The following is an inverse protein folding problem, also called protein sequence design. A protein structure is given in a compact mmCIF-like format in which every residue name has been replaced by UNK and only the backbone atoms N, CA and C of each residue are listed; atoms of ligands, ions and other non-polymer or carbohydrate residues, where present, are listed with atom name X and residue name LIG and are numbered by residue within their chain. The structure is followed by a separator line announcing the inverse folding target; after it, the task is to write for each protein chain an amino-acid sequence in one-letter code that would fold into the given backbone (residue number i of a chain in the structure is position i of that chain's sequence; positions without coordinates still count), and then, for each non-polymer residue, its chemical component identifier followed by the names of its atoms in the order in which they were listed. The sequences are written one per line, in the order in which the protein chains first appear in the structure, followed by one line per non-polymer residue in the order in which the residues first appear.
data_IF_536508314497
#
_entry.id   IF_536508314497
#
_cell.length_a   1.000
_cell.length_b   1.000
_cell.length_c   1.000
_cell.angle_alpha   90.00
_cell.angle_beta   90.00
_cell.angle_gamma   90.00
#
_symmetry.space_group_name_H-M   'P 1'
#
loop_
_entity.id
_entity.type
_entity.pdbx_description
1 polymer ?
#
# COMPACT_ATOMS: atom_id res chain seq x y z
N UNK A 1 -18.86 8.96 -22.35
CA UNK A 1 -17.24 8.34 -21.97
C UNK A 1 -17.97 7.03 -21.38
N UNK A 2 -18.00 5.81 -22.42
CA UNK A 2 -18.22 4.58 -21.95
C UNK A 2 -17.48 4.11 -20.45
N UNK A 3 -18.63 4.51 -19.28
CA UNK A 3 -18.35 3.58 -17.95
C UNK A 3 -18.27 1.86 -17.88
N UNK A 4 -18.60 1.46 -19.04
CA UNK A 4 -18.10 -0.05 -18.88
C UNK A 4 -17.11 -0.82 -19.46
N UNK A 5 -15.60 -0.39 -18.83
CA UNK A 5 -14.35 -1.41 -19.09
C UNK A 5 -14.47 -1.59 -17.68
N UNK A 6 -14.65 -2.68 -17.64
CA UNK A 6 -14.18 -3.37 -16.10
C UNK A 6 -12.89 -3.14 -15.77
N UNK A 7 -12.50 -3.02 -14.59
CA UNK A 7 -11.00 -2.73 -14.12
C UNK A 7 -10.39 -4.03 -14.24
N UNK A 8 -8.83 -3.85 -14.76
CA UNK A 8 -7.59 -4.17 -15.32
C UNK A 8 -7.83 -5.60 -14.63
N UNK A 9 -7.49 -5.34 -13.29
CA UNK A 9 -7.35 -6.04 -11.98
C UNK A 9 -8.37 -7.13 -11.81
N UNK A 10 -9.50 -6.72 -12.08
CA UNK A 10 -10.35 -8.36 -12.41
C UNK A 10 -10.12 -9.71 -13.00
N UNK A 11 -9.43 -9.49 -14.45
CA UNK A 11 -8.99 -10.16 -15.00
C UNK A 11 -7.54 -11.38 -14.12
N UNK A 12 -7.15 -10.57 -12.94
CA UNK A 12 -5.79 -11.06 -11.84
C UNK A 12 -6.17 -11.55 -10.96
N UNK A 13 -7.43 -10.78 -9.97
CA UNK A 13 -7.76 -11.65 -9.31
C UNK A 13 -7.25 -12.47 -8.74
N UNK A 14 -7.81 -13.57 -9.68
CA UNK A 14 -7.87 -15.20 -9.21
C UNK A 14 -6.42 -15.42 -9.01
N UNK A 15 -5.63 -15.29 -9.91
CA UNK A 15 -4.21 -15.77 -10.08
C UNK A 15 -3.34 -14.61 -9.60
N UNK A 16 -3.61 -13.49 -8.75
CA UNK A 16 -2.63 -12.31 -8.49
C UNK A 16 -1.49 -12.56 -7.66
N UNK A 17 -1.63 -13.95 -6.73
CA UNK A 17 -0.43 -14.55 -5.38
C UNK A 17 0.21 -15.19 -6.50
N UNK A 18 0.33 -15.83 -7.74
CA UNK A 18 0.75 -16.71 -8.33
C UNK A 18 1.72 -16.29 -9.49
N UNK A 19 1.40 -14.94 -10.18
CA UNK A 19 2.06 -13.93 -11.06
C UNK A 19 2.82 -13.13 -10.12
N UNK A 20 2.61 -12.67 -8.78
CA UNK A 20 3.02 -12.03 -8.39
C UNK A 20 4.05 -12.46 -7.29
N UNK A 21 4.02 -13.77 -7.10
CA UNK A 21 5.15 -14.40 -6.58
C UNK A 21 6.37 -14.87 -7.19
N UNK A 22 5.78 -14.99 -8.88
CA UNK A 22 6.66 -15.74 -9.92
C UNK A 22 7.54 -14.27 -9.94
N UNK A 23 7.11 -13.04 -10.11
CA UNK A 23 7.99 -11.77 -10.66
C UNK A 23 8.87 -11.48 -9.25
N UNK A 24 8.81 -11.86 -8.26
CA UNK A 24 9.82 -11.03 -7.05
C UNK A 24 10.27 -12.71 -6.32
N UNK A 25 10.66 -13.68 -7.43
CA UNK A 25 11.40 -15.05 -6.87
C UNK A 25 12.81 -14.76 -6.89
N UNK A 26 12.95 -13.47 -7.86
CA UNK A 26 14.96 -13.27 -7.26
C UNK A 26 14.85 -12.57 -6.27
N UNK A 27 14.38 -12.23 -5.42
CA UNK A 27 14.23 -11.82 -3.66
C UNK A 27 14.32 -13.09 -3.05
N UNK A 28 13.81 -14.35 -3.53
CA UNK A 28 14.05 -15.26 -2.66
C UNK A 28 12.89 -15.39 -1.32
N UNK A 29 11.90 -14.30 -1.58
CA UNK A 29 10.30 -14.18 -0.70
C UNK A 29 9.22 -14.12 -1.51
N UNK A 30 8.30 -14.20 -0.34
CA UNK A 30 6.98 -14.65 -1.33
C UNK A 30 6.23 -13.21 -0.94
N UNK A 31 5.29 -12.95 -1.36
CA UNK A 31 4.19 -11.48 -1.50
C UNK A 31 3.98 -11.39 0.25
N UNK A 32 3.70 -12.27 0.73
CA UNK A 32 3.45 -12.57 2.00
C UNK A 32 4.74 -11.57 2.99
N UNK A 33 5.80 -11.92 2.99
CA UNK A 33 6.74 -11.49 3.34
C UNK A 33 6.73 -9.96 3.29
N UNK A 34 6.61 -8.97 2.47
CA UNK A 34 6.75 -7.97 1.77
C UNK A 34 5.49 -6.98 2.40
N UNK A 35 3.94 -7.86 2.15
CA UNK A 35 2.89 -7.48 3.36
C UNK A 35 3.09 -7.72 4.75
N UNK A 36 3.85 -8.28 5.55
CA UNK A 36 4.23 -8.46 6.74
C UNK A 36 5.70 -7.24 7.11
N UNK A 37 6.32 -7.10 6.43
CA UNK A 37 7.24 -5.98 6.14
C UNK A 37 6.78 -4.56 6.04
N UNK A 38 5.70 -4.51 5.32
CA UNK A 38 4.90 -3.15 5.35
C UNK A 38 4.50 -3.24 6.49
N UNK A 39 3.27 -3.75 7.15
CA UNK A 39 2.71 -4.09 7.99
C UNK A 39 3.61 -3.47 9.68
N UNK A 40 4.59 -4.40 9.82
CA UNK A 40 5.52 -4.16 10.54
C UNK A 40 6.15 -2.54 11.04
N UNK A 41 6.11 -2.25 9.58
CA UNK A 41 6.38 -0.42 9.40
C UNK A 41 5.49 0.32 9.98
N UNK A 42 4.47 -0.29 9.59
CA UNK A 42 3.57 0.94 9.62
C UNK A 42 2.99 1.07 11.92
N UNK A 43 2.64 -0.31 12.35
CA UNK A 43 2.75 -0.50 13.54
C UNK A 43 4.20 0.49 14.72
N UNK A 44 5.58 0.42 13.52
CA UNK A 44 6.17 0.86 14.20
C UNK A 44 6.74 2.25 14.16
N UNK A 45 5.93 3.05 12.83
CA UNK A 45 5.44 4.15 13.01
C UNK A 45 4.31 4.76 13.33
N UNK A 46 3.49 4.14 14.09
CA UNK A 46 2.51 4.47 14.83
C UNK A 46 2.89 4.60 16.10
N UNK A 47 3.94 3.71 16.33
CA UNK A 47 4.22 4.04 17.99
C UNK A 47 3.23 3.55 18.83
N UNK A 48 3.08 4.07 19.77
CA UNK A 48 1.77 3.46 21.40
C UNK A 48 0.40 3.69 20.25
N UNK A 49 0.36 4.58 19.01
CA UNK A 49 -1.15 4.33 18.67
C UNK A 49 -1.60 2.76 17.98
N UNK A 50 -0.31 1.62 17.69
CA UNK A 50 -0.63 0.73 17.38
C UNK A 50 -1.47 0.14 18.43
N UNK A 51 -0.98 0.10 19.61
CA UNK A 51 -1.69 -0.83 20.67
C UNK A 51 -3.24 -0.17 20.94
N UNK A 52 -3.45 1.34 20.02
CA UNK A 52 -5.00 0.87 20.35
C UNK A 52 -5.86 1.07 19.46
N UNK A 53 -7.43 0.59 20.07
CA UNK A 53 -8.38 1.05 19.00
C UNK A 53 -8.89 1.80 18.11
N UNK A 54 -8.69 1.73 16.93
CA UNK A 54 -8.04 2.94 16.03
C UNK A 54 -9.04 1.99 14.40
N UNK A 55 -9.16 3.04 13.76
CA UNK A 55 -9.89 2.42 12.26
C UNK A 55 -8.82 3.13 11.19
N UNK A 56 -8.53 1.53 10.52
CA UNK A 56 -7.11 1.15 9.81
C UNK A 56 -8.10 1.32 8.61
N UNK A 57 -7.70 2.41 7.06
CA UNK A 57 -8.34 1.59 6.29
C UNK A 57 -6.85 1.24 5.30
N UNK A 58 -7.12 0.13 4.34
CA UNK A 58 -6.01 -0.14 3.61
C UNK A 58 -6.84 0.07 2.00
N UNK A 59 -6.35 1.15 1.38
CA UNK A 59 -6.93 1.66 -0.14
C UNK A 59 -6.12 1.17 -1.09
N UNK A 60 -7.08 0.60 -1.77
CA UNK A 60 -6.35 -0.21 -2.78
C UNK A 60 -6.01 -1.48 -2.31
N UNK A 61 -6.99 -2.28 -1.65
CA UNK A 61 -6.96 -3.37 -1.12
C UNK A 61 -6.45 -4.59 -1.84
N UNK A 62 -6.81 -4.87 -2.75
CA UNK A 62 -6.92 -5.99 -3.97
C UNK A 62 -8.01 -6.92 -2.88
N UNK A 63 -7.12 -8.24 -3.00
CA UNK A 63 -7.60 -9.50 -2.87
C UNK A 63 -7.24 -9.89 -1.29
N UNK A 64 -7.01 -8.46 -0.53
CA UNK A 64 -6.65 -8.43 0.76
C UNK A 64 -5.52 -9.17 1.22
N UNK A 65 -4.64 -8.80 0.85
CA UNK A 65 -3.12 -9.41 1.22
C UNK A 65 -2.23 -9.18 2.30
N UNK A 66 -3.03 -7.55 2.49
CA UNK A 66 -2.25 -6.64 3.68
C UNK A 66 -3.00 -7.12 5.26
N UNK A 67 -4.83 -7.95 5.37
CA UNK A 67 -5.28 -7.92 5.75
C UNK A 67 -5.07 -8.34 7.20
N UNK A 68 -4.33 -9.74 7.10
CA UNK A 68 -3.96 -10.61 7.88
C UNK A 68 -2.42 -10.24 8.79
N UNK A 69 -1.58 -9.90 7.64
CA UNK A 69 -0.55 -8.80 8.22
C UNK A 69 -1.09 -7.83 9.42
N UNK A 70 -1.82 -6.94 8.76
CA UNK A 70 -2.38 -5.59 9.73
C UNK A 70 -2.64 -6.03 11.02
N UNK A 71 -3.89 -6.94 10.75
CA UNK A 71 -4.25 -7.48 12.46
C UNK A 71 -3.25 -8.06 13.12
N UNK A 72 -2.69 -8.89 12.50
CA UNK A 72 -1.27 -9.42 13.47
C UNK A 72 -0.57 -8.19 14.15
N UNK A 73 -0.32 -6.98 13.43
CA UNK A 73 0.54 -5.60 13.69
C UNK A 73 -0.54 -5.14 14.47
N UNK A 74 -1.25 -5.00 14.38
CA UNK A 74 -2.51 -4.03 15.10
C UNK A 74 -3.66 -4.47 15.62
N UNK A 75 -3.06 -5.19 16.33
CA UNK A 75 -4.61 -6.11 16.95
C UNK A 75 -5.69 -5.73 17.78
N UNK A 76 -5.96 -4.65 17.88
CA UNK A 76 -7.19 -3.99 18.34
C UNK A 76 -7.69 -2.88 16.73
N UNK A 77 -6.97 -2.91 16.13
CA UNK A 77 -7.53 -1.95 15.14
C UNK A 77 -8.62 -2.72 14.38
N UNK A 78 -9.72 -1.68 13.83
CA UNK A 78 -11.00 -2.03 12.87
C UNK A 78 -10.05 -2.10 11.81
N UNK A 79 -10.27 -2.94 11.17
CA UNK A 79 -9.86 -2.69 9.35
C UNK A 79 -10.89 -2.94 8.51
N UNK A 80 -10.71 -2.09 7.47
CA UNK A 80 -11.52 -1.51 6.34
C UNK A 80 -10.43 -2.28 5.18
N UNK A 81 -11.34 -2.45 4.01
CA UNK A 81 -10.66 -2.46 2.42
C UNK A 81 -11.56 -1.82 1.39
N UNK A 82 -10.80 -0.67 0.92
CA UNK A 82 -11.11 -0.38 -0.48
C UNK A 82 -10.76 -0.78 -1.90
N UNK A 83 -11.28 -1.15 -2.50
CA UNK A 83 -10.48 -1.28 -3.95
C UNK A 83 -11.54 -1.53 -5.18
N UNK A 84 -11.09 -0.70 -6.44
CA UNK A 84 -12.21 -0.68 -7.71
C UNK A 84 -12.67 -1.77 -7.88
N UNK A 85 -12.16 -2.82 -8.10
CA UNK A 85 -12.71 -4.40 -8.70
C UNK A 85 -13.14 -4.83 -7.65
N UNK A 86 -14.40 -4.94 -7.78
CA UNK A 86 -15.48 -5.32 -7.60
C UNK A 86 -15.23 -7.23 -7.17
N UNK A 87 -14.62 -7.87 -8.14
CA UNK A 87 -13.70 -9.37 -7.82
C UNK A 87 -12.42 -9.68 -6.97
N UNK A 88 -11.80 -8.51 -6.88
CA UNK A 88 -11.02 -8.53 -5.95
C UNK A 88 -11.50 -8.32 -4.40
N UNK A 89 -12.88 -7.14 -4.00
CA UNK A 89 -13.42 -6.69 -3.43
C UNK A 89 -13.78 -8.33 -3.15
N UNK A 90 -14.96 -8.83 -3.56
CA UNK A 90 -15.58 -10.33 -3.46
C UNK A 90 -14.60 -11.20 -2.82
N UNK A 91 -13.43 -11.56 -3.39
CA UNK A 91 -12.33 -12.25 -2.68
C UNK A 91 -11.74 -11.94 -1.46
N UNK A 92 -11.35 -10.75 -1.31
CA UNK A 92 -11.28 -10.53 0.16
C UNK A 92 -11.83 -10.76 1.48
N UNK A 93 -13.61 -10.51 0.95
CA UNK A 93 -14.17 -10.49 1.33
C UNK A 93 -14.19 -12.04 2.15
N UNK A 94 -14.38 -12.99 1.26
CA UNK A 94 -14.24 -13.97 1.38
C UNK A 94 -12.88 -14.95 2.36
N UNK A 95 -12.15 -14.40 1.76
CA UNK A 95 -11.01 -14.97 2.61
C UNK A 95 -10.70 -14.16 4.21
N UNK A 96 -11.31 -12.75 4.62
CA UNK A 96 -10.65 -11.96 5.72
C UNK A 96 -11.85 -11.52 6.26
N UNK A 97 -13.06 -11.37 5.45
CA UNK A 97 -14.45 -11.08 6.23
C UNK A 97 -14.54 -10.98 7.57
N UNK A 98 -14.15 -11.87 8.20
CA UNK A 98 -13.57 -11.63 9.96
C UNK A 98 -12.94 -10.95 10.22
N UNK A 99 -12.17 -10.53 9.50
CA UNK A 99 -10.91 -9.65 10.35
C UNK A 99 -11.17 -8.13 9.56
N UNK A 100 -11.72 -7.63 8.55
CA UNK A 100 -12.06 -6.79 8.21
C UNK A 100 -13.53 -6.50 7.44
N UNK A 101 -13.76 -5.30 6.57
CA UNK A 101 -14.99 -4.94 6.06
C UNK A 101 -14.21 -4.32 5.15
N UNK A 102 -15.15 -4.92 3.95
CA UNK A 102 -14.67 -4.61 2.58
C UNK A 102 -15.77 -3.76 2.16
N UNK A 103 -15.28 -2.54 0.83
CA UNK A 103 -16.34 -1.84 -0.24
C UNK A 103 -15.42 -1.53 -1.03
N UNK A 104 -16.54 -1.55 -2.24
CA UNK A 104 -16.22 -1.52 -3.92
C UNK A 104 -15.96 0.50 -3.75
N UNK A 105 -15.00 0.33 -4.67
CA UNK A 105 -15.32 2.26 -4.73
C UNK A 105 -16.03 2.60 -6.23
N UNK A 106 -16.35 3.42 -6.00
CA UNK A 106 -17.38 3.82 -6.88
C UNK A 106 -17.68 4.82 -7.58
N UNK A 107 -17.61 5.41 -7.96
CA UNK A 107 -18.16 7.67 -8.42
C UNK A 107 -16.94 8.13 -8.33
N UNK A 108 -15.80 7.73 -8.43
CA UNK A 108 -14.32 8.04 -7.94
C UNK A 108 -14.58 8.37 -6.65
N UNK A 109 -14.64 7.99 -5.46
CA UNK A 109 -14.96 8.22 -4.16
C UNK A 109 -14.81 7.21 -3.44
N UNK A 110 -14.33 7.59 -1.85
CA UNK A 110 -14.24 6.52 -0.97
C UNK A 110 -15.36 6.63 -0.47
N UNK A 111 -16.24 5.31 -0.12
CA UNK A 111 -17.54 5.05 0.17
C UNK A 111 -17.55 5.22 1.78
N UNK A 112 -16.83 6.27 2.31
CA UNK A 112 -16.51 6.46 3.63
C UNK A 112 -16.83 8.22 4.29
N UNK A 113 -17.16 8.15 5.82
CA UNK A 113 -17.53 9.80 5.93
C UNK A 113 -16.22 10.41 5.62
N UNK A 114 -15.89 11.62 5.96
CA UNK A 114 -14.72 12.41 6.44
C UNK A 114 -14.73 11.92 8.03
N UNK A 115 -13.59 12.32 7.91
CA UNK A 115 -13.00 11.78 9.17
C UNK A 115 -12.90 10.68 9.78
N UNK A 116 -13.24 9.84 8.84
CA UNK A 116 -13.37 8.05 9.73
C UNK A 116 -12.36 7.45 10.44
N UNK A 117 -11.08 7.33 9.70
CA UNK A 117 -10.00 6.98 10.26
C UNK A 117 -8.87 7.90 10.57
N UNK A 118 -8.09 6.67 11.59
CA UNK A 118 -7.08 7.14 12.06
C UNK A 118 -5.75 6.98 11.48
N UNK A 119 -6.29 5.86 10.50
CA UNK A 119 -4.83 5.58 9.39
C UNK A 119 -5.49 5.74 8.58
N UNK A 120 -4.79 5.59 7.02
CA UNK A 120 -4.97 5.08 5.26
C UNK A 120 -3.85 4.44 5.39
N UNK A 121 -3.52 3.07 5.04
CA UNK A 121 -2.41 2.64 4.44
C UNK A 121 -2.59 2.07 2.98
N UNK A 122 -1.54 2.20 2.50
CA UNK A 122 -1.56 2.35 0.88
C UNK A 122 -0.04 1.61 0.64
N UNK A 123 -0.57 0.61 -0.15
CA UNK A 123 0.96 -0.74 -0.84
C UNK A 123 0.83 -1.38 -1.99
N UNK A 124 1.77 -0.09 -2.63
CA UNK A 124 2.15 -0.16 -4.18
C UNK A 124 0.54 -0.03 -5.32
N UNK A 125 -0.17 1.19 -4.69
CA UNK A 125 -1.27 1.28 -5.51
C UNK A 125 -1.27 2.43 -6.18
N UNK A 126 -0.29 3.50 -5.88
CA UNK A 126 -0.13 4.87 -6.63
C UNK A 126 0.46 4.55 -8.14
N UNK A 127 1.22 3.89 -8.68
CA UNK A 127 1.55 3.58 -9.81
C UNK A 127 0.42 2.77 -10.48
N UNK A 128 -0.33 2.45 -10.41
CA UNK A 128 -1.36 2.41 -10.95
C UNK A 128 -2.17 3.29 -11.17
N UNK A 129 -2.47 4.31 -10.29
CA UNK A 129 -3.09 5.01 -10.28
C UNK A 129 -3.00 6.48 -11.51
N UNK A 130 -3.72 6.67 -12.69
CA UNK A 130 -3.45 7.93 -13.34
C UNK A 130 -2.93 8.86 -13.19
N UNK A 131 -2.10 9.00 -13.49
CA UNK A 131 -1.11 10.67 -13.29
C UNK A 131 -1.66 11.86 -12.89
N UNK A 132 -2.90 11.88 -13.84
CA UNK A 132 -4.01 12.98 -13.94
C UNK A 132 -5.29 13.18 -12.43
N UNK A 133 -5.22 11.65 -11.99
CA UNK A 133 -6.11 11.55 -10.86
C UNK A 133 -5.64 11.30 -9.50
N UNK A 134 -3.69 11.04 -9.54
CA UNK A 134 -3.11 10.98 -8.38
C UNK A 134 -3.87 11.97 -7.38
N UNK A 135 -3.88 13.16 -7.49
CA UNK A 135 -4.02 14.54 -6.65
C UNK A 135 -5.63 13.97 -6.04
N UNK A 136 -6.76 13.56 -7.13
CA UNK A 136 -7.89 13.46 -6.16
C UNK A 136 -7.65 12.47 -4.97
N UNK A 137 -7.48 11.08 -5.49
CA UNK A 137 -6.94 9.89 -4.62
C UNK A 137 -6.60 10.60 -3.56
N UNK A 138 -5.73 11.62 -3.33
CA UNK A 138 -4.42 12.08 -2.18
C UNK A 138 -5.47 12.50 -1.82
N UNK A 139 -6.45 13.79 -2.08
CA UNK A 139 -7.66 14.46 -1.35
C UNK A 139 -8.61 13.85 -0.78
N UNK A 140 -9.30 12.75 -1.27
CA UNK A 140 -9.97 11.64 -0.61
C UNK A 140 -9.21 11.01 0.34
N UNK A 141 -8.34 10.59 0.35
CA UNK A 141 -7.66 9.76 1.65
C UNK A 141 -7.52 11.41 2.52
N UNK A 142 -7.36 12.55 1.95
CA UNK A 142 -7.03 13.00 3.22
C UNK A 142 -8.38 13.94 3.89
N UNK A 143 -9.55 13.45 2.84
CA UNK A 143 -11.17 13.64 3.14
C UNK A 143 -11.53 12.83 4.06
N UNK A 144 -11.34 11.10 4.09
CA UNK A 144 -11.37 10.21 4.78
C UNK A 144 -10.92 10.17 6.92
N UNK A 145 -9.19 10.68 6.60
CA UNK A 145 -8.72 10.87 7.41
C UNK A 145 -9.32 11.59 8.94
N UNK A 146 -9.18 11.36 10.07
CA UNK A 146 -9.17 12.36 10.99
C UNK A 146 -8.08 13.36 10.80
N UNK A 147 -8.51 14.52 11.88
CA UNK A 147 -7.42 15.51 11.67
C UNK A 147 -6.46 15.17 12.45
N UNK A 148 -5.03 15.02 12.37
CA UNK A 148 -4.15 14.50 13.01
C UNK A 148 -3.95 12.89 12.64
N UNK A 149 -5.10 12.43 11.52
CA UNK A 149 -4.75 11.11 10.92
C UNK A 149 -3.44 10.44 10.53
N UNK A 150 -2.66 9.37 10.44
CA UNK A 150 -2.01 9.06 9.46
C UNK A 150 -2.36 8.42 8.00
N UNK A 151 -0.97 8.73 7.43
CA UNK A 151 -1.04 8.69 5.94
C UNK A 151 0.11 7.82 5.72
N UNK A 152 0.25 6.52 5.17
CA UNK A 152 1.35 5.46 5.02
C UNK A 152 1.04 4.53 3.95
N UNK A 153 2.09 5.30 3.11
CA UNK A 153 2.10 4.86 1.80
C UNK A 153 3.48 4.42 1.34
N UNK A 154 3.46 3.03 0.74
CA UNK A 154 4.59 2.36 0.38
C UNK A 154 4.49 1.90 -1.26
N UNK A 155 5.64 2.58 -1.88
CA UNK A 155 5.76 2.54 -3.55
C UNK A 155 6.93 1.51 -3.76
N UNK A 156 6.83 1.33 -5.04
CA UNK A 156 8.46 0.74 -5.51
C UNK A 156 9.46 1.62 -5.42
N UNK A 157 10.67 1.52 -5.32
CA UNK A 157 11.57 2.64 -6.15
C UNK A 157 12.31 2.34 -7.27
N UNK A 158 12.37 3.10 -7.88
CA UNK A 158 12.68 3.55 -9.45
C UNK A 158 14.06 3.28 -9.57
N UNK A 159 14.65 3.83 -8.91
CA UNK A 159 16.24 3.77 -8.77
C UNK A 159 17.08 2.62 -8.28
N UNK A 160 16.06 1.50 -7.74
CA UNK A 160 17.09 -0.17 -7.48
C UNK A 160 16.75 -0.60 -9.14
N UNK A 161 17.86 -1.42 -9.60
CA UNK A 161 17.77 -1.98 -10.25
C UNK A 161 17.03 -3.47 -10.62
N UNK A 162 16.97 -4.03 -9.37
CA UNK A 162 16.58 -5.35 -9.43
C UNK A 162 14.96 -4.98 -9.31
N UNK A 163 14.12 -3.96 -8.87
CA UNK A 163 13.22 -3.48 -8.60
C UNK A 163 12.08 -3.07 -10.05
N UNK A 164 13.26 -2.59 -10.94
CA UNK A 164 12.63 -2.18 -12.29
C UNK A 164 12.61 -3.50 -13.23
N UNK A 165 13.50 -4.58 -12.70
CA UNK A 165 13.43 -6.17 -13.77
C UNK A 165 11.98 -6.23 -12.99
N UNK A 166 12.30 -6.46 -11.77
CA UNK A 166 10.36 -7.45 -11.03
C UNK A 166 9.48 -6.90 -11.55
N UNK A 167 9.29 -4.96 -11.65
CA UNK A 167 8.26 -4.38 -12.40
C UNK A 167 7.92 -4.71 -13.77
N UNK A 168 9.08 -5.15 -14.78
CA UNK A 168 9.12 -4.89 -16.06
C UNK A 168 8.15 -6.63 -16.45
N UNK A 169 8.89 -7.77 -15.23
CA UNK A 169 8.20 -8.87 -15.47
C UNK A 169 7.25 -9.51 -14.85
N UNK A 170 6.50 -8.36 -14.84
CA UNK A 170 5.11 -8.10 -13.61
C UNK A 170 4.03 -8.17 -14.91
N UNK A 171 3.38 -8.90 -15.40
CA UNK A 171 1.75 -8.79 -15.83
C UNK A 171 1.01 -7.96 -15.55
N UNK A 172 0.72 -7.79 -14.44
CA UNK A 172 0.08 -6.77 -13.83
C UNK A 172 0.40 -4.90 -13.42
N UNK A 173 1.63 -4.98 -13.48
CA UNK A 173 2.48 -3.81 -13.72
C UNK A 173 3.13 -3.31 -15.19
N UNK A 174 2.90 -4.03 -16.49
CA UNK A 174 2.82 -3.82 -17.37
C UNK A 174 2.41 -2.04 -17.91
N UNK A 175 1.21 -1.92 -17.48
CA UNK A 175 0.68 -0.19 -17.47
C UNK A 175 1.15 0.52 -16.46
N UNK A 176 1.90 0.24 -15.63
CA UNK A 176 2.14 0.75 -14.15
C UNK A 176 3.28 2.44 -14.22
N UNK A 177 2.91 3.12 -14.11
CA UNK A 177 3.53 4.55 -13.86
C UNK A 177 4.40 4.87 -12.86
N UNK A 178 5.17 4.24 -12.31
CA UNK A 178 5.86 4.24 -11.21
C UNK A 178 6.62 6.38 -10.80
N UNK A 179 6.16 5.65 -9.61
CA UNK A 179 6.71 7.30 -9.01
C UNK A 179 7.82 7.33 -7.91
N UNK A 180 8.16 8.47 -8.41
CA UNK A 180 9.66 8.99 -7.77
C UNK A 180 9.25 9.56 -6.19
N UNK A 181 9.96 9.26 -5.24
CA UNK A 181 9.38 9.30 -3.76
C UNK A 181 9.08 11.05 -3.84
N UNK A 182 10.15 11.67 -4.62
CA UNK A 182 9.80 13.18 -4.36
C UNK A 182 8.41 13.79 -5.02
N UNK A 183 8.35 13.28 -5.87
CA UNK A 183 7.15 13.39 -6.44
C UNK A 183 5.64 12.63 -5.71
N UNK A 184 5.94 11.55 -5.08
CA UNK A 184 4.67 11.76 -3.98
C UNK A 184 5.06 12.29 -2.80
N UNK A 185 6.42 13.01 -2.14
CA UNK A 185 6.51 14.05 -1.04
C UNK A 185 5.64 15.35 -1.54
N UNK A 186 5.83 15.51 -2.88
CA UNK A 186 5.38 16.77 -3.34
C UNK A 186 3.97 16.97 -3.37
N UNK A 187 3.35 15.22 -3.94
CA UNK A 187 1.39 15.29 -4.01
C UNK A 187 1.17 14.92 -2.87
N UNK A 188 1.83 14.59 -1.62
CA UNK A 188 1.15 15.10 -0.37
C UNK A 188 1.31 16.16 0.17
N UNK A 189 2.12 17.03 0.22
CA UNK A 189 2.04 18.28 0.14
C UNK A 189 1.59 19.36 -0.34
N UNK A 190 0.92 18.68 -1.20
CA UNK A 190 -0.12 19.74 -2.37
C UNK A 190 -1.67 19.56 -1.75
N UNK A 191 -1.56 18.99 -0.83
CA UNK A 191 -2.63 18.04 -0.23
C UNK A 191 -2.76 18.81 1.35
N UNK A 192 -2.06 19.06 1.32
CA UNK A 192 -1.85 19.95 3.12
C UNK A 192 -1.35 19.01 4.07
N UNK A 193 -0.95 17.64 3.72
CA UNK A 193 -0.36 16.60 4.67
C UNK A 193 1.13 17.19 5.44
N UNK A 194 1.52 16.94 6.36
CA UNK A 194 2.61 17.34 7.18
C UNK A 194 3.83 16.04 7.08
N UNK A 195 4.39 15.82 6.07
CA UNK A 195 5.74 14.51 5.99
C UNK A 195 6.43 14.65 7.28
N UNK A 196 5.88 13.24 8.02
CA UNK A 196 7.06 12.67 9.21
C UNK A 196 8.01 12.10 8.76
N UNK A 197 7.93 11.32 7.63
CA UNK A 197 9.35 10.71 7.21
C UNK A 197 9.23 10.24 6.25
N UNK A 198 10.09 10.11 4.87
CA UNK A 198 10.58 9.18 4.08
C UNK A 198 11.82 8.58 3.92
N UNK A 199 11.23 7.16 3.91
CA UNK A 199 12.61 6.20 3.87
C UNK A 199 12.33 5.27 3.23
N UNK A 200 13.45 4.77 2.73
CA UNK A 200 13.63 3.44 1.63
C UNK A 200 14.04 2.56 2.45
N UNK A 201 13.28 1.26 1.50
CA UNK A 201 12.87 0.12 2.61
C UNK A 201 13.39 -1.00 2.11
N UNK A 202 13.37 -2.39 2.20
CA UNK A 202 13.82 -3.98 1.49
C UNK A 202 14.95 -3.97 1.07
N UNK A 203 16.07 -3.87 1.77
CA UNK A 203 17.43 -3.68 1.25
C UNK A 203 18.04 -5.22 0.95
N UNK A 204 17.40 -6.18 1.56
CA UNK A 204 18.61 -7.56 1.42
C UNK A 204 17.54 -8.66 1.24
N UNK A 205 17.87 -9.20 0.24
CA UNK A 205 17.10 -10.42 -0.03
C UNK A 205 17.40 -11.64 0.94
N UNK A 206 16.13 -12.28 0.70
CA UNK A 206 16.71 -13.95 1.63
C UNK A 206 17.92 -14.76 1.89
N UNK A 207 18.71 -14.65 0.73
CA UNK A 207 20.28 -15.15 1.09
C UNK A 207 20.50 -14.05 1.98
N UNK A 208 20.48 -12.85 2.10
CA UNK A 208 21.24 -11.70 3.24
C UNK A 208 20.56 -11.52 4.15
N UNK A 209 19.39 -12.02 4.56
CA UNK A 209 18.32 -12.02 5.67
C UNK A 209 19.06 -11.60 7.26
N UNK A 210 20.73 -12.13 7.29
CA UNK A 210 20.98 -11.72 8.64
C UNK A 210 21.55 -10.15 8.63
N UNK A 211 21.75 -9.61 7.23
CA UNK A 211 22.17 -8.46 7.64
C UNK A 211 20.52 -7.04 7.24
N UNK A 212 19.43 -7.82 8.11
CA UNK A 212 17.85 -6.99 8.06
C UNK A 212 17.81 -5.76 9.00
N UNK A 213 18.75 -6.65 9.78
CA UNK A 213 18.79 -5.26 11.53
C UNK A 213 19.39 -4.79 11.29
N UNK A 214 20.27 -3.95 9.78
CA UNK A 214 20.67 -2.75 9.49
C UNK A 214 20.00 -2.02 9.07
N UNK A 215 19.00 -2.58 7.96
CA UNK A 215 18.03 -1.79 7.28
C UNK A 215 17.67 -0.71 7.83
N UNK A 216 17.63 -0.24 9.06
CA UNK A 216 16.57 0.72 9.46
C UNK A 216 17.80 1.85 9.79
N UNK A 217 18.95 1.53 9.88
CA UNK A 217 20.33 3.03 9.54
C UNK A 217 20.25 3.26 8.21
N UNK A 218 20.00 2.36 7.52
CA UNK A 218 20.02 2.53 5.79
C UNK A 218 18.90 3.48 4.91
N UNK A 219 17.77 3.33 5.64
CA UNK A 219 16.93 3.98 4.99
C UNK A 219 16.86 5.73 4.16
N UNK A 220 18.40 5.99 4.54
CA UNK A 220 18.43 7.28 3.92
C UNK A 220 19.13 7.16 2.38
N UNK A 221 19.53 5.61 2.10
CA UNK A 221 20.08 5.23 1.26
C UNK A 221 19.24 4.79 -0.42
N UNK A 222 19.48 5.72 -1.22
CA UNK A 222 18.17 5.27 -2.35
C UNK A 222 18.27 3.60 -3.15
N UNK A 223 19.20 3.11 -1.96
CA UNK A 223 18.97 1.46 -2.59
C UNK A 223 17.90 0.43 -2.44
N UNK A 224 17.22 0.94 -1.46
CA UNK A 224 16.43 -0.46 -0.87
C UNK A 224 15.28 -0.41 -2.21
N UNK A 225 14.54 -1.47 -2.21
CA UNK A 225 13.62 -1.74 -3.44
C UNK A 225 12.33 -1.35 -3.11
N UNK A 226 12.20 -0.59 -2.35
CA UNK A 226 11.10 -0.11 -2.11
C UNK A 226 11.08 1.41 -1.42
N UNK A 227 10.19 2.53 -0.83
CA UNK A 227 10.29 3.44 -0.33
C UNK A 227 8.96 3.50 0.37
N UNK A 228 8.76 4.27 1.71
CA UNK A 228 7.41 4.57 2.36
C UNK A 228 7.37 6.28 2.53
N UNK A 229 6.58 6.77 2.60
CA UNK A 229 6.18 8.33 3.21
C UNK A 229 4.74 7.90 4.19
N UNK A 230 5.37 8.48 4.95
CA UNK A 230 4.51 8.56 6.52
C UNK A 230 4.08 10.46 6.27
N UNK A 231 2.66 10.75 6.76
CA UNK A 231 2.44 11.77 7.08
C UNK A 231 1.12 11.93 7.51
N UNK A 232 1.11 13.24 8.23
CA UNK A 232 -0.10 13.70 8.98
C UNK A 232 -1.28 14.47 8.48
N UNK A 233 -2.69 14.08 8.69
CA UNK A 233 -3.69 14.97 8.07
C UNK A 233 -3.94 15.99 8.75
#
# INVERSE_FOLDING_TARGET
MNNNEQPEFDRYAAQYRDLHNASITASGEESEYFAEYKANVAARELGEDARKAIKVLDFGTGIGGSIAPLRRALPKAELHGADISSESVAMAQQRHGDLASFKVIVDNALPYPDATFDIVFVACVYHHIPVDQREHWTAEIRRVLKPGGHFLVFEHNMLNPLTMQVVRDCEFDEDAILLPRNELLGLVGRQSFRTIKARYIVFFPKALSFLRATERSLGWLPLGAQYYVHARA
#
